data_IF_717106281978
#
_entry.id   IF_717106281978
#
_cell.length_a   1.000
_cell.length_b   1.000
_cell.length_c   1.000
_cell.angle_alpha   90.00
_cell.angle_beta   90.00
_cell.angle_gamma   90.00
#
_symmetry.space_group_name_H-M   'P 1'
#
loop_
_entity.id
_entity.type
_entity.pdbx_description
1 polymer ?
#
# COMPACT_ATOMS: atom_id res chain seq x y z
N UNK A 1 -8.24 16.62 -1.92
CA UNK A 1 -7.71 15.81 -0.81
C UNK A 1 -7.32 14.80 -0.59
N UNK A 2 -6.74 14.26 -1.71
CA UNK A 2 -5.69 12.54 -1.82
C UNK A 2 -4.65 12.94 -0.85
N UNK A 3 -3.39 13.88 -0.63
CA UNK A 3 -2.42 13.78 -0.51
C UNK A 3 -2.39 13.94 0.88
N UNK A 4 -3.10 14.18 2.03
CA UNK A 4 -3.52 13.71 3.05
C UNK A 4 -3.66 12.26 3.79
N UNK A 5 -4.06 11.47 3.02
CA UNK A 5 -4.17 9.86 2.87
C UNK A 5 -3.30 9.27 2.69
N UNK A 6 -2.26 9.49 1.67
CA UNK A 6 -0.69 8.94 1.16
C UNK A 6 0.10 9.39 2.53
N UNK A 7 -0.12 10.69 2.70
CA UNK A 7 1.00 11.17 3.99
C UNK A 7 0.71 10.27 5.09
N UNK A 8 -0.89 10.24 5.90
CA UNK A 8 -0.90 9.62 6.63
C UNK A 8 -0.50 8.32 6.64
N UNK A 9 -0.63 7.54 5.33
CA UNK A 9 0.38 5.71 5.72
C UNK A 9 1.65 6.28 5.73
N UNK A 10 2.77 7.00 4.55
CA UNK A 10 3.75 7.32 4.46
C UNK A 10 4.19 7.31 5.96
N UNK A 11 3.53 8.28 6.66
CA UNK A 11 4.02 8.66 8.50
C UNK A 11 3.85 7.58 8.86
N UNK A 12 3.35 6.63 9.03
CA UNK A 12 2.84 5.71 10.09
C UNK A 12 4.01 4.53 9.52
N UNK A 13 4.80 4.65 8.22
CA UNK A 13 5.33 3.44 7.85
C UNK A 13 6.84 4.13 7.42
N UNK A 14 7.06 4.91 7.96
CA UNK A 14 8.68 6.05 8.14
C UNK A 14 9.02 5.80 9.03
N UNK A 15 8.07 5.57 10.31
CA UNK A 15 8.56 5.02 11.69
C UNK A 15 8.56 3.29 11.91
N UNK A 16 8.78 2.63 10.98
CA UNK A 16 9.26 1.27 10.56
C UNK A 16 10.81 1.26 10.82
N UNK A 17 11.32 0.39 11.26
CA UNK A 17 12.46 0.50 11.16
C UNK A 17 12.38 -0.82 10.54
N UNK A 18 13.33 -1.45 9.60
CA UNK A 18 13.56 -2.46 9.05
C UNK A 18 11.99 -2.89 8.70
N UNK A 19 11.62 -2.80 7.36
CA UNK A 19 9.71 -2.45 7.00
C UNK A 19 9.83 -4.21 6.13
N UNK A 20 9.74 -5.20 7.18
CA UNK A 20 9.52 -6.47 6.88
C UNK A 20 7.99 -6.62 6.25
N UNK A 21 7.61 -7.33 5.45
CA UNK A 21 5.76 -7.61 5.24
C UNK A 21 5.39 -7.99 6.32
N UNK A 22 5.75 -8.44 7.71
CA UNK A 22 5.09 -8.30 8.77
C UNK A 22 4.91 -7.21 9.34
N UNK A 23 5.84 -6.46 9.28
CA UNK A 23 5.48 -5.53 10.34
C UNK A 23 4.68 -4.28 9.38
N UNK A 24 5.34 -4.39 7.92
CA UNK A 24 4.21 -3.37 7.14
C UNK A 24 2.78 -3.78 7.18
N UNK A 25 2.57 -5.13 6.82
CA UNK A 25 1.12 -5.40 7.39
C UNK A 25 0.49 -4.94 8.47
N UNK A 26 1.33 -5.34 10.12
CA UNK A 26 0.56 -4.88 11.23
C UNK A 26 0.83 -3.47 11.21
N UNK A 27 1.56 -2.40 10.44
CA UNK A 27 0.95 -0.95 10.48
C UNK A 27 -0.26 -0.84 9.56
N UNK A 28 -0.52 -1.10 8.57
CA UNK A 28 -1.48 -1.47 7.53
C UNK A 28 -2.79 -1.54 8.82
N UNK A 29 -3.02 -2.49 9.25
CA UNK A 29 -3.70 -3.61 10.33
C UNK A 29 -4.16 -1.85 11.11
N UNK A 30 -3.40 -1.55 11.93
CA UNK A 30 -3.32 -0.78 12.92
C UNK A 30 -3.56 0.32 12.49
N UNK A 31 -3.81 1.05 10.97
CA UNK A 31 -4.93 2.19 10.17
C UNK A 31 -5.76 1.80 9.94
N UNK A 32 -6.28 0.46 10.19
CA UNK A 32 -7.45 -0.18 10.19
C UNK A 32 -7.92 -0.68 8.70
N UNK A 33 -6.48 -0.80 8.09
CA UNK A 33 -6.71 -1.45 6.64
C UNK A 33 -6.90 -3.20 6.89
N UNK A 34 -8.00 -3.74 6.34
CA UNK A 34 -8.03 -5.33 6.80
C UNK A 34 -7.12 -5.86 5.63
N UNK A 35 -7.16 -7.23 6.03
CA UNK A 35 -5.87 -7.99 5.15
C UNK A 35 -6.46 -8.64 4.14
N UNK A 36 -7.46 -8.30 3.56
CA UNK A 36 -8.15 -8.67 2.46
C UNK A 36 -7.78 -7.46 1.17
N UNK A 37 -7.80 -5.99 1.80
CA UNK A 37 -7.45 -4.44 1.02
C UNK A 37 -5.56 -4.40 1.09
N UNK A 38 -4.63 -5.53 1.51
CA UNK A 38 -3.41 -5.50 1.85
C UNK A 38 -3.01 -6.59 0.62
N UNK A 39 -2.74 -6.00 -0.66
CA UNK A 39 -1.70 -6.89 -1.91
C UNK A 39 -0.48 -6.98 -2.06
N UNK A 40 0.19 -7.78 -2.64
CA UNK A 40 1.22 -7.52 -2.89
C UNK A 40 2.72 -7.79 -2.17
N UNK A 41 2.47 -7.79 -0.75
CA UNK A 41 3.43 -7.37 0.06
C UNK A 41 4.54 -8.52 0.00
N UNK A 42 5.63 -7.75 -0.44
CA UNK A 42 6.78 -8.71 -0.93
C UNK A 42 8.17 -7.46 -0.65
N UNK A 43 9.06 -8.25 0.29
CA UNK A 43 10.19 -7.40 0.66
C UNK A 43 11.20 -7.62 -0.89
N UNK A 44 12.01 -6.78 -1.31
CA UNK A 44 13.18 -6.70 -2.08
C UNK A 44 14.34 -5.99 -1.10
N UNK A 45 15.32 -7.07 -0.84
CA UNK A 45 16.37 -6.30 0.14
C UNK A 45 15.57 -5.25 1.27
N UNK A 46 15.77 -4.36 1.12
CA UNK A 46 15.67 -3.66 2.95
C UNK A 46 14.27 -2.97 2.66
N UNK A 47 13.59 -2.95 1.42
CA UNK A 47 12.02 -2.37 1.17
C UNK A 47 10.99 -3.52 1.11
N UNK A 48 9.85 -3.03 0.91
CA UNK A 48 9.04 -4.05 1.31
C UNK A 48 8.15 -3.04 -0.25
N UNK A 49 7.57 -3.70 -0.88
CA UNK A 49 5.97 -3.08 -2.19
C UNK A 49 5.19 -4.01 -1.62
N UNK A 50 4.16 -2.68 -1.24
CA UNK A 50 2.73 -3.10 -1.47
C UNK A 50 1.95 -2.35 -1.70
N UNK A 51 0.48 -2.81 -2.07
CA UNK A 51 -1.10 -2.25 -2.72
C UNK A 51 -1.82 -2.52 -1.66
N UNK A 52 -2.65 -0.91 -1.99
CA UNK A 52 -4.05 -0.91 -0.80
C UNK A 52 -4.51 -1.15 -2.12
N UNK A 53 -5.59 -1.76 -1.78
CA UNK A 53 -7.61 -1.86 -2.49
C UNK A 53 -7.66 -0.99 -1.76
N UNK A 54 -8.40 0.20 -2.56
CA UNK A 54 -9.31 1.06 -2.27
C UNK A 54 -11.13 1.16 -3.26
N UNK A 55 -11.00 0.04 -3.88
CA UNK A 55 -11.99 0.60 -4.60
C UNK A 55 -13.30 0.07 -3.80
N UNK A 56 -14.16 1.06 -3.82
CA UNK A 56 -15.36 1.16 -3.09
C UNK A 56 -16.38 1.69 -4.45
N UNK A 57 -17.75 0.88 -4.16
CA UNK A 57 -18.75 1.24 -4.94
C UNK A 57 -18.76 1.20 -6.42
N UNK A 58 -17.70 0.14 -6.63
CA UNK A 58 -17.18 -0.31 -8.37
C UNK A 58 -16.27 0.58 -8.85
N UNK A 59 -15.60 1.13 -7.94
CA UNK A 59 -14.21 2.19 -7.97
C UNK A 59 -13.31 1.26 -8.45
N UNK A 60 -11.80 2.34 -8.91
CA UNK A 60 -10.97 1.99 -9.24
C UNK A 60 -9.75 2.20 -8.49
N UNK A 61 -9.84 2.97 -7.44
CA UNK A 61 -8.60 3.93 -6.93
C UNK A 61 -7.95 2.58 -6.00
N UNK A 62 -6.75 2.34 -6.57
CA UNK A 62 -5.75 2.00 -5.30
C UNK A 62 -4.55 2.60 -4.85
N UNK A 63 -3.68 2.41 -3.78
CA UNK A 63 -2.47 2.89 -3.75
C UNK A 63 -1.63 1.75 -3.40
N UNK A 64 -0.25 2.39 -4.53
CA UNK A 64 0.91 1.29 -4.34
C UNK A 64 1.98 2.21 -3.46
N UNK A 65 2.67 1.22 -2.26
CA UNK A 65 3.66 1.75 -1.68
C UNK A 65 4.91 1.04 -1.32
N UNK A 66 5.93 1.57 -1.40
CA UNK A 66 7.51 1.66 -1.12
C UNK A 66 7.54 1.57 0.31
N UNK A 67 7.22 0.62 1.04
CA UNK A 67 8.23 0.85 2.51
C UNK A 67 9.74 0.77 2.75
N UNK A 68 10.40 1.82 3.09
CA UNK A 68 11.73 2.05 2.98
C UNK A 68 12.01 2.24 4.20
N UNK A 69 11.41 2.61 5.58
CA UNK A 69 11.43 3.16 6.67
C UNK A 69 11.83 5.10 5.77
N UNK A 70 12.36 5.99 6.29
CA UNK A 70 12.35 7.50 6.27
C UNK A 70 12.13 7.85 4.73
N UNK A 71 12.44 6.75 4.02
CA UNK A 71 12.19 6.57 2.45
C UNK A 71 10.91 6.28 1.56
N UNK A 72 10.00 6.10 2.86
CA UNK A 72 9.06 5.54 2.12
C UNK A 72 8.09 6.46 1.35
N UNK A 73 7.66 6.08 0.01
CA UNK A 73 6.43 6.70 -0.69
C UNK A 73 5.34 5.56 -0.95
N UNK A 74 4.49 6.51 -1.35
CA UNK A 74 3.02 5.89 -1.68
C UNK A 74 2.24 6.78 -2.28
N UNK A 75 2.17 6.36 -3.19
CA UNK A 75 1.09 6.78 -4.88
C UNK A 75 0.06 5.94 -5.08
N UNK A 76 -1.18 6.70 -5.99
CA UNK A 76 -1.96 6.42 -6.22
C UNK A 76 -1.75 5.27 -7.73
N UNK A 77 -2.61 4.09 -7.71
CA UNK A 77 -2.38 3.72 -9.02
C UNK A 77 -4.00 3.16 -9.51
N UNK A 78 -4.23 2.60 -10.13
CA UNK A 78 -6.01 2.07 -11.01
C UNK A 78 -5.24 0.87 -11.11
N UNK A 79 -6.63 0.42 -10.13
CA UNK A 79 -6.83 -1.66 -10.40
C UNK A 79 -8.21 -1.66 -10.93
N UNK A 80 -8.05 -3.04 -11.83
CA UNK A 80 -9.41 -3.08 -12.28
C UNK A 80 -10.62 -3.11 -11.53
N UNK A 81 -11.70 -2.55 -11.82
CA UNK A 81 -13.42 -2.42 -11.00
C UNK A 81 -13.70 -3.52 -10.99
N UNK A 82 -13.37 -4.44 -11.61
CA UNK A 82 -14.52 -5.78 -11.19
C UNK A 82 -13.52 -7.08 -11.34
N UNK A 83 -13.74 -8.07 -10.63
CA UNK A 83 -12.49 -9.30 -10.21
C UNK A 83 -11.82 -8.92 -9.31
N UNK A 84 -10.86 -10.25 -9.06
CA UNK A 84 -9.45 -9.99 -8.01
C UNK A 84 -9.16 -8.26 -8.30
N UNK A 85 -7.96 -8.21 -7.31
CA UNK A 85 -7.16 -7.15 -7.10
C UNK A 85 -6.52 -7.38 -8.21
N UNK A 86 -6.05 -6.40 -9.14
CA UNK A 86 -4.93 -6.28 -9.96
C UNK A 86 -5.10 -5.33 -10.18
N UNK A 87 -3.70 -4.32 -10.51
CA UNK A 87 -3.45 -3.16 -10.81
C UNK A 87 -3.25 -3.02 -12.78
N UNK A 88 -3.92 -2.31 -12.84
CA UNK A 88 -3.80 -2.01 -14.40
C UNK A 88 -2.45 -0.92 -15.06
N UNK A 89 -1.14 -1.41 -14.47
CA UNK A 89 -0.13 -1.18 -15.59
C UNK A 89 0.75 0.32 -14.89
N UNK A 90 1.63 0.58 -15.13
CA UNK A 90 2.86 -0.80 -15.26
C UNK A 90 3.56 -0.87 -14.26
N UNK A 91 3.39 -2.62 -13.98
CA UNK A 91 4.07 -3.55 -13.26
C UNK A 91 4.86 -4.50 -13.98
N UNK A 92 6.07 -4.03 -15.32
CA UNK A 92 7.07 -4.27 -15.54
C UNK A 92 7.72 -3.75 -15.37
#
# INVERSE_FOLDING_TARGET
MSVQHEQRIGQALQAVSEPTPAKVRKVLNDLGYIDERIHGLRQDGKFTRFYLDLRERGGRLCEEGLAAGVETDISACVASAVGPFTVAGPGE
#
